data_IF_257319950458
#
_entry.id   IF_257319950458
#
_cell.length_a   1.000
_cell.length_b   1.000
_cell.length_c   1.000
_cell.angle_alpha   90.00
_cell.angle_beta   90.00
_cell.angle_gamma   90.00
#
_symmetry.space_group_name_H-M   'P 1'
#
loop_
_entity.id
_entity.type
_entity.pdbx_description
1 polymer ?
#
# COMPACT_ATOMS: atom_id res chain seq x y z
N UNK A 1 11.90 -13.52 10.25
CA UNK A 1 10.89 -13.06 10.28
C UNK A 1 11.51 -11.62 8.71
N UNK A 2 10.13 -12.39 7.76
CA UNK A 2 10.14 -11.25 6.55
C UNK A 2 10.10 -9.67 6.72
N UNK A 3 10.85 -8.84 6.73
CA UNK A 3 10.53 -7.52 7.00
C UNK A 3 9.79 -6.68 6.60
N UNK A 4 8.34 -6.26 6.01
CA UNK A 4 7.86 -5.67 5.27
C UNK A 4 8.10 -4.94 4.58
N UNK A 5 8.22 -5.03 3.00
CA UNK A 5 8.64 -4.16 1.88
C UNK A 5 8.00 -2.60 2.09
N UNK A 6 6.75 -2.93 2.19
CA UNK A 6 5.83 -1.61 2.05
C UNK A 6 5.09 -1.49 3.21
N UNK A 7 4.19 0.20 3.60
CA UNK A 7 3.76 0.48 4.50
C UNK A 7 2.80 0.62 4.60
N UNK A 8 1.82 -0.02 3.18
CA UNK A 8 0.23 0.80 3.06
C UNK A 8 -0.99 0.30 3.86
N UNK A 9 -0.77 -0.84 4.73
CA UNK A 9 -1.01 -1.01 6.21
C UNK A 9 -1.55 -0.12 6.87
N UNK A 10 -0.08 0.45 7.26
CA UNK A 10 0.32 1.69 8.31
C UNK A 10 -0.49 2.94 7.93
N UNK A 11 -0.13 2.97 6.53
CA UNK A 11 -0.71 4.27 6.07
C UNK A 11 -2.42 4.08 5.94
N UNK A 12 -3.03 3.26 5.75
CA UNK A 12 -4.25 2.82 5.35
C UNK A 12 -4.94 3.58 6.84
N UNK A 13 -4.36 2.93 8.21
CA UNK A 13 -4.69 2.57 9.62
C UNK A 13 -4.88 4.34 9.64
N UNK A 14 -3.89 5.23 9.75
CA UNK A 14 -3.56 6.27 9.85
C UNK A 14 -4.74 7.17 9.21
N UNK A 15 -4.42 7.10 7.85
CA UNK A 15 -5.77 7.64 7.38
C UNK A 15 -6.86 7.46 7.87
N UNK A 16 -7.51 6.39 8.31
CA UNK A 16 -8.17 5.48 8.66
C UNK A 16 -9.72 4.91 7.14
N UNK A 17 -8.63 4.80 6.21
CA UNK A 17 -9.23 4.43 5.06
C UNK A 17 -9.23 2.89 5.25
N UNK A 18 -10.45 2.40 4.64
CA UNK A 18 -10.61 1.00 4.64
C UNK A 18 -10.23 0.47 3.17
N UNK A 19 -9.77 -0.66 3.06
CA UNK A 19 -9.39 -1.36 2.26
C UNK A 19 -9.99 -1.86 0.92
N UNK A 20 -11.20 -1.94 1.11
CA UNK A 20 -12.85 -1.70 0.48
C UNK A 20 -12.29 -0.40 -0.23
N UNK A 21 -12.68 0.46 0.04
CA UNK A 21 -12.29 1.66 -0.64
C UNK A 21 -11.04 2.00 -1.30
N UNK A 22 -9.81 1.57 -1.33
CA UNK A 22 -9.06 1.45 -1.88
C UNK A 22 -9.14 0.38 -3.35
N UNK A 23 -9.60 -0.85 -2.97
CA UNK A 23 -9.87 -1.99 -4.02
C UNK A 23 -10.86 -0.71 -5.09
N UNK A 24 -11.65 -0.30 -4.20
CA UNK A 24 -12.70 0.53 -5.61
C UNK A 24 -11.93 1.36 -6.40
N UNK A 25 -11.32 1.99 -5.46
CA UNK A 25 -10.33 3.11 -6.19
C UNK A 25 -9.48 2.41 -7.39
N UNK A 26 -8.28 1.94 -7.42
CA UNK A 26 -7.60 1.03 -7.63
C UNK A 26 -8.18 -0.02 -9.03
N UNK A 27 -9.67 -0.46 -9.15
CA UNK A 27 -10.28 -1.27 -9.64
C UNK A 27 -10.00 -2.64 -9.67
N UNK A 28 -9.33 -3.09 -8.64
CA UNK A 28 -8.92 -4.44 -8.07
C UNK A 28 -9.79 -4.78 -7.40
N UNK A 29 -9.92 -6.04 -7.24
CA UNK A 29 -10.71 -7.06 -6.39
C UNK A 29 -9.73 -6.98 -4.66
N UNK A 30 -10.68 -7.18 -3.73
CA UNK A 30 -10.44 -7.06 -2.72
C UNK A 30 -9.32 -7.71 -2.31
N UNK A 31 -9.41 -8.87 -2.49
CA UNK A 31 -8.18 -10.56 -2.23
C UNK A 31 -6.80 -9.47 -2.64
N UNK A 32 -6.78 -9.05 -3.70
CA UNK A 32 -5.59 -8.33 -4.43
C UNK A 32 -4.89 -7.31 -3.43
N UNK A 33 -6.19 -6.49 -3.67
CA UNK A 33 -5.33 -5.23 -1.96
C UNK A 33 -5.21 -5.65 -0.86
N UNK A 34 -6.15 -6.75 -0.26
CA UNK A 34 -5.17 -7.37 0.77
C UNK A 34 -3.73 -7.95 0.94
N UNK A 35 -3.86 -8.91 -0.68
CA UNK A 35 -2.54 -9.06 -0.54
C UNK A 35 -1.17 -8.30 -0.75
N UNK A 36 -1.58 -7.53 -0.75
CA UNK A 36 -0.26 -5.85 -1.13
C UNK A 36 -0.43 -5.62 0.73
N UNK A 37 -1.54 -4.95 0.43
CA UNK A 37 -1.52 -4.22 2.37
C UNK A 37 -0.88 -5.25 3.24
N UNK A 38 -1.07 -7.06 3.25
CA UNK A 38 -0.24 -7.74 4.36
C UNK A 38 0.70 -8.47 3.62
N UNK A 39 1.87 -7.65 2.86
CA UNK A 39 2.79 -7.43 2.21
C UNK A 39 3.00 -9.38 1.50
N UNK A 40 1.77 -10.04 1.41
CA UNK A 40 1.77 -11.36 1.13
C UNK A 40 2.31 -11.58 -0.43
N UNK A 41 2.01 -10.30 -1.03
CA UNK A 41 2.78 -9.92 -2.52
C UNK A 41 2.58 -8.18 -2.80
N UNK A 42 3.87 -8.48 -3.45
CA UNK A 42 4.07 -6.78 -4.03
C UNK A 42 3.28 -5.94 -4.87
N UNK A 43 2.96 -4.85 -5.09
CA UNK A 43 2.48 -3.63 -6.00
C UNK A 43 3.54 -3.85 -6.54
N UNK A 44 3.20 -3.86 -7.80
CA UNK A 44 3.91 -3.34 -8.87
C UNK A 44 4.33 -2.09 -8.77
N UNK A 45 5.07 -1.22 -9.66
CA UNK A 45 5.52 0.20 -9.53
C UNK A 45 4.44 0.85 -9.69
N UNK A 46 3.69 1.01 -11.37
CA UNK A 46 2.53 1.23 -11.59
C UNK A 46 1.41 1.45 -10.32
N UNK A 47 1.28 0.55 -9.64
CA UNK A 47 -0.04 0.03 -9.13
C UNK A 47 0.10 1.08 -7.31
N UNK A 48 1.90 1.10 -6.86
CA UNK A 48 2.47 1.71 -5.90
C UNK A 48 2.28 3.32 -6.25
N UNK A 49 2.21 3.54 -7.31
CA UNK A 49 1.86 5.16 -8.12
C UNK A 49 0.69 5.65 -8.27
N UNK A 50 0.00 4.52 -8.31
CA UNK A 50 -1.66 4.50 -8.42
C UNK A 50 -2.17 4.52 -6.79
N UNK A 51 -1.60 4.31 -5.69
CA UNK A 51 -2.11 3.75 -4.22
C UNK A 51 -1.39 5.14 -3.98
N UNK A 52 -0.58 5.87 -4.61
CA UNK A 52 0.62 6.90 -3.96
C UNK A 52 -0.86 8.51 -4.21
N UNK A 53 -1.27 8.49 -5.55
CA UNK A 53 -2.02 9.22 -5.85
C UNK A 53 -3.54 9.03 -5.24
N UNK A 54 -4.20 8.14 -5.17
CA UNK A 54 -5.47 8.00 -4.43
C UNK A 54 -5.37 8.27 -3.27
N UNK A 55 -3.73 8.29 -2.76
CA UNK A 55 -3.88 8.36 -1.25
C UNK A 55 -3.77 10.05 -1.18
N UNK A 56 -3.19 10.80 -1.66
CA UNK A 56 -2.30 11.90 -2.27
C UNK A 56 -1.43 12.03 -1.23
N UNK A 57 -0.22 11.34 -1.24
CA UNK A 57 0.65 11.13 -0.65
C UNK A 57 2.19 10.66 -1.66
N UNK A 58 3.70 11.63 -1.31
CA UNK A 58 4.29 10.22 -2.55
C UNK A 58 4.63 9.38 -2.00
N UNK A 59 5.20 8.20 -3.17
CA UNK A 59 5.00 6.83 -3.65
C UNK A 59 6.34 6.47 -2.42
N UNK A 60 6.96 7.17 -1.86
CA UNK A 60 8.30 6.71 -1.17
C UNK A 60 8.20 6.52 0.53
N UNK A 61 6.87 7.18 0.81
CA UNK A 61 5.64 7.10 1.93
C UNK A 61 5.38 5.72 2.36
N UNK A 62 4.91 5.43 0.96
CA UNK A 62 4.29 4.22 0.72
C UNK A 62 5.48 2.79 0.99
N UNK A 63 6.69 3.01 1.09
CA UNK A 63 7.98 1.96 0.73
C UNK A 63 8.67 2.07 2.39
N UNK A 64 9.08 1.36 3.37
CA UNK A 64 10.09 0.88 4.17
C UNK A 64 11.09 1.82 3.71
N UNK A 65 11.46 2.41 4.18
CA UNK A 65 13.01 2.64 4.20
C UNK A 65 14.28 1.39 4.83
N UNK A 66 14.78 0.94 3.65
CA UNK A 66 15.70 0.21 4.32
C UNK A 66 16.93 0.45 5.27
N UNK A 67 17.18 1.66 5.21
CA UNK A 67 18.19 2.88 5.87
C UNK A 67 17.67 2.32 7.46
N UNK A 68 18.56 1.34 7.81
CA UNK A 68 18.55 1.33 9.54
C UNK A 68 19.31 2.92 9.53
N UNK A 69 18.74 3.93 10.44
CA UNK A 69 19.74 4.72 10.77
C UNK A 69 20.17 3.93 12.45
#
# INVERSE_FOLDING_TARGET
>A
MDKPMNRIKEVLEEKGIKQTWLAEKLGKSFCIVNSYVCNRRQPSLEVLFQIAEVLQMDVKDLIKSSNND
#
